data_IF_159709589508
#
_entry.id   IF_159709589508
#
_cell.length_a   1.000
_cell.length_b   1.000
_cell.length_c   1.000
_cell.angle_alpha   90.00
_cell.angle_beta   90.00
_cell.angle_gamma   90.00
#
_symmetry.space_group_name_H-M   'P 1'
#
loop_
_entity.id
_entity.type
_entity.pdbx_description
1 polymer ?
#
# COMPACT_ATOMS: atom_id res chain seq x y z
N UNK A 1 -5.68 -39.63 -14.22
CA UNK A 1 -4.92 -39.12 -14.94
C UNK A 1 -4.63 -38.29 -13.69
N UNK A 2 -3.28 -37.75 -13.17
CA UNK A 2 -3.29 -37.05 -12.19
C UNK A 2 -2.58 -35.84 -12.26
N UNK A 3 -3.42 -34.70 -12.80
CA UNK A 3 -2.69 -33.51 -13.10
C UNK A 3 -1.96 -32.85 -11.53
N UNK A 4 -0.32 -33.31 -11.45
CA UNK A 4 0.28 -32.08 -10.52
C UNK A 4 0.19 -30.89 -10.55
N UNK A 5 -0.82 -30.07 -9.83
CA UNK A 5 -0.52 -28.76 -9.91
C UNK A 5 0.96 -27.54 -9.53
N UNK A 6 1.18 -27.55 -10.65
CA UNK A 6 2.66 -26.81 -10.27
C UNK A 6 2.04 -25.27 -9.86
N UNK A 7 2.49 -25.03 -8.53
CA UNK A 7 1.78 -23.77 -8.19
C UNK A 7 3.37 -22.92 -8.24
N UNK A 8 3.13 -21.67 -9.36
CA UNK A 8 4.18 -20.87 -9.29
C UNK A 8 4.03 -19.82 -8.07
N UNK A 9 4.19 -19.86 -6.73
CA UNK A 9 4.31 -19.00 -5.25
C UNK A 9 4.95 -17.86 -6.06
N UNK A 10 4.77 -16.42 -6.17
CA UNK A 10 5.60 -15.28 -5.61
C UNK A 10 6.40 -15.61 -4.17
N UNK A 11 7.35 -14.84 -4.46
CA UNK A 11 8.41 -15.38 -3.48
C UNK A 11 8.28 -13.92 -2.40
N UNK A 12 7.46 -14.32 -1.15
CA UNK A 12 6.79 -12.88 -0.40
C UNK A 12 7.85 -12.59 0.40
N UNK A 13 9.06 -13.06 0.74
CA UNK A 13 10.40 -12.80 1.68
C UNK A 13 11.42 -11.86 0.78
N UNK A 14 11.29 -11.63 -0.60
CA UNK A 14 11.96 -10.45 -1.25
C UNK A 14 11.03 -10.00 -2.07
N UNK A 15 9.95 -9.86 -1.68
CA UNK A 15 8.75 -8.74 -1.61
C UNK A 15 9.36 -6.84 -1.34
N UNK A 16 9.03 -6.01 -2.31
CA UNK A 16 9.46 -4.82 -2.62
C UNK A 16 8.76 -3.94 -3.23
N UNK A 17 7.60 -2.96 -2.30
CA UNK A 17 7.23 -1.86 -3.78
C UNK A 17 8.88 -0.97 -4.26
N UNK A 18 7.80 -1.53 -5.61
CA UNK A 18 8.82 -1.31 -6.59
C UNK A 18 7.91 -0.24 -7.79
N UNK A 19 6.31 0.38 -7.22
CA UNK A 19 6.13 1.65 -7.68
C UNK A 19 4.90 2.29 -6.88
N UNK A 20 4.69 3.26 -6.66
CA UNK A 20 4.18 4.09 -5.57
C UNK A 20 3.18 5.00 -6.86
N UNK A 21 2.01 4.79 -6.42
CA UNK A 21 0.95 5.88 -7.54
C UNK A 21 -0.01 6.45 -6.73
N UNK A 22 -0.41 7.58 -6.94
CA UNK A 22 -1.56 8.90 -5.72
C UNK A 22 -2.52 9.42 -6.65
N UNK A 23 -3.86 9.15 -6.49
CA UNK A 23 -4.45 9.61 -7.63
C UNK A 23 -4.56 11.20 -7.15
N UNK A 24 -3.75 11.30 -6.01
CA UNK A 24 -3.93 13.06 -5.77
C UNK A 24 -3.04 12.83 -4.42
N UNK A 25 -1.79 13.72 -4.86
CA UNK A 25 -0.80 14.16 -4.08
C UNK A 25 -1.15 15.62 -3.04
N UNK A 26 -2.35 16.17 -3.57
CA UNK A 26 -2.99 17.33 -2.87
C UNK A 26 -4.80 17.56 -2.88
N UNK A 27 -5.04 16.82 -1.59
CA UNK A 27 -6.52 16.83 -1.60
C UNK A 27 -6.78 18.06 -0.23
N UNK A 28 -8.09 18.67 -0.41
CA UNK A 28 -8.22 19.46 0.50
C UNK A 28 -8.78 18.99 1.65
N UNK A 29 -8.17 19.37 3.13
CA UNK A 29 -8.61 18.74 4.20
C UNK A 29 -9.69 19.35 4.74
N UNK A 30 -11.07 19.03 4.12
CA UNK A 30 -12.21 19.34 4.70
C UNK A 30 -12.75 17.80 5.07
N UNK A 31 -12.35 16.77 5.48
CA UNK A 31 -12.67 15.57 5.94
C UNK A 31 -13.26 14.79 4.71
N UNK A 32 -13.88 15.73 3.73
CA UNK A 32 -14.53 14.83 2.78
C UNK A 32 -13.56 14.30 1.14
N UNK A 33 -12.42 15.06 1.15
CA UNK A 33 -11.75 14.86 0.33
C UNK A 33 -10.82 13.89 0.70
N UNK A 34 -10.92 12.55 -0.26
CA UNK A 34 -9.74 11.56 -0.16
C UNK A 34 -9.00 11.07 -1.41
N UNK A 35 -7.56 11.02 -0.71
CA UNK A 35 -6.59 10.75 -1.75
C UNK A 35 -6.12 9.06 -1.75
N UNK A 36 -6.25 8.57 -2.48
CA UNK A 36 -6.13 7.52 -2.81
C UNK A 36 -5.01 7.14 -3.46
N UNK A 37 -4.29 6.38 -2.53
CA UNK A 37 -2.88 5.92 -2.59
C UNK A 37 -2.36 4.46 -3.19
N UNK A 38 -1.88 4.04 -4.20
CA UNK A 38 -1.84 2.65 -4.22
C UNK A 38 0.00 2.57 -4.64
N UNK A 39 0.20 1.27 -4.14
CA UNK A 39 1.98 0.92 -4.04
C UNK A 39 1.79 -0.64 -4.21
N UNK A 40 2.53 -0.56 -5.75
CA UNK A 40 2.54 -2.63 -6.36
C UNK A 40 4.19 -3.15 -5.97
N UNK A 41 3.40 -3.72 -4.94
CA UNK A 41 4.65 -4.72 -4.49
C UNK A 41 4.60 -6.12 -5.28
N UNK A 42 6.07 -6.01 -5.64
CA UNK A 42 6.30 -6.83 -6.61
C UNK A 42 7.50 -8.38 -5.78
N UNK A 43 7.78 -9.37 -5.73
CA UNK A 43 9.16 -10.11 -5.84
C UNK A 43 10.42 -9.50 -5.97
N UNK A 44 11.56 -10.31 -5.92
CA UNK A 44 13.01 -9.77 -6.88
C UNK A 44 12.82 -10.48 -8.13
N UNK A 45 12.18 -10.80 -8.21
CA UNK A 45 11.56 -12.02 -9.54
C UNK A 45 10.74 -10.92 -10.62
N UNK A 46 10.06 -9.84 -10.03
CA UNK A 46 9.53 -9.03 -10.65
C UNK A 46 7.73 -9.66 -10.58
N UNK A 47 7.11 -10.66 -9.40
CA UNK A 47 6.14 -11.22 -9.46
C UNK A 47 5.34 -10.26 -9.07
N UNK A 48 4.01 -10.04 -9.52
CA UNK A 48 3.25 -9.68 -8.46
C UNK A 48 2.95 -10.20 -6.95
N UNK A 49 2.99 -9.81 -5.79
CA UNK A 49 2.61 -10.50 -4.88
C UNK A 49 1.25 -10.01 -4.36
N UNK A 50 0.51 -11.00 -4.04
CA UNK A 50 -0.51 -11.03 -3.36
C UNK A 50 -1.00 -11.19 -2.14
N UNK A 51 -1.79 -10.43 -1.35
CA UNK A 51 -2.08 -10.62 -0.21
C UNK A 51 -0.98 -10.62 0.91
N UNK A 52 0.30 -9.27 0.68
CA UNK A 52 1.03 -9.19 0.99
C UNK A 52 0.66 -7.38 2.43
N UNK A 53 1.17 -7.56 3.21
CA UNK A 53 0.85 -6.39 4.47
C UNK A 53 1.43 -5.45 4.09
N UNK A 54 1.02 -4.11 3.48
CA UNK A 54 2.03 -2.66 3.08
C UNK A 54 1.51 -2.23 4.59
N UNK A 55 2.21 -1.31 5.28
CA UNK A 55 1.94 -0.63 6.28
C UNK A 55 1.98 0.94 5.73
N UNK A 56 0.83 1.77 6.30
CA UNK A 56 1.22 3.40 6.02
C UNK A 56 1.19 4.08 6.82
N UNK A 57 1.91 4.54 6.92
CA UNK A 57 2.61 5.63 8.02
C UNK A 57 2.24 7.19 7.53
N UNK A 58 1.53 8.32 7.72
CA UNK A 58 1.29 9.46 7.35
C UNK A 58 1.81 10.51 9.04
N UNK A 59 2.68 11.37 8.46
CA UNK A 59 3.29 12.10 9.62
C UNK A 59 2.64 13.37 8.95
N UNK A 60 1.52 13.89 9.72
CA UNK A 60 0.77 15.35 9.48
C UNK A 60 1.27 15.96 10.97
N UNK A 61 2.07 17.09 10.20
CA UNK A 61 2.26 18.43 11.09
C UNK A 61 0.95 18.81 12.21
N UNK A 62 0.15 19.15 11.48
CA UNK A 62 -1.43 19.11 12.29
C UNK A 62 -1.69 18.14 12.84
N UNK A 63 -1.38 16.80 13.00
CA UNK A 63 -2.02 15.68 13.64
C UNK A 63 -3.38 15.28 13.59
N UNK A 64 -3.99 16.37 12.58
CA UNK A 64 -5.46 15.94 11.78
C UNK A 64 -5.61 15.37 10.55
N UNK A 65 -4.72 14.53 10.27
CA UNK A 65 -4.68 13.44 8.86
C UNK A 65 -4.54 12.29 9.68
N UNK A 66 -6.12 11.41 8.66
CA UNK A 66 -6.38 10.17 9.28
C UNK A 66 -6.30 9.19 8.07
N UNK A 67 -5.29 8.18 8.16
CA UNK A 67 -5.76 7.29 7.00
C UNK A 67 -7.07 6.28 7.24
N UNK A 68 -7.71 5.78 6.50
CA UNK A 68 -8.52 5.03 6.58
C UNK A 68 -8.33 3.69 7.06
N UNK A 69 -7.10 3.15 6.92
CA UNK A 69 -6.51 2.12 7.20
C UNK A 69 -5.28 2.36 6.87
N UNK A 70 -4.16 2.01 8.36
CA UNK A 70 -2.80 1.78 7.96
C UNK A 70 -2.17 0.69 8.12
N UNK A 71 -3.10 -0.15 7.47
CA UNK A 71 -2.36 -1.71 6.83
C UNK A 71 -3.26 -2.26 5.67
N UNK A 72 -2.65 -2.22 4.60
CA UNK A 72 -3.52 -2.85 3.35
C UNK A 72 -2.66 -3.71 2.96
N UNK A 73 -3.61 -4.89 2.73
CA UNK A 73 -3.11 -6.36 2.13
C UNK A 73 -2.93 -5.87 0.15
N UNK A 74 -1.68 -6.58 -0.54
CA UNK A 74 -1.68 -6.45 -1.87
C UNK A 74 -2.99 -6.95 -2.57
N UNK A 75 -3.36 -6.91 -3.44
CA UNK A 75 -4.49 -7.31 -4.49
C UNK A 75 -3.83 -8.61 -5.30
N UNK A 76 -4.46 -9.66 -6.11
CA UNK A 76 -4.07 -10.44 -6.54
C UNK A 76 -2.95 -9.90 -7.88
N UNK A 77 -2.58 -8.70 -8.14
CA UNK A 77 -1.96 -8.37 -9.00
C UNK A 77 -0.54 -7.30 -8.33
N UNK A 78 -0.51 -7.77 -7.11
CA UNK A 78 0.98 -7.21 -6.15
C UNK A 78 0.21 -5.39 -6.08
N UNK A 79 -0.82 -5.40 -5.81
CA UNK A 79 -1.20 -4.12 -5.83
C UNK A 79 -1.98 -3.41 -4.27
N UNK A 80 -1.47 -2.76 -3.24
CA UNK A 80 -1.89 -2.35 -2.31
C UNK A 80 -2.54 -0.95 -2.57
N UNK A 81 -3.38 -0.75 -2.02
CA UNK A 81 -4.25 0.37 -2.19
C UNK A 81 -4.54 1.01 -0.98
N UNK A 82 -4.52 2.18 -0.43
CA UNK A 82 -5.30 2.96 0.57
C UNK A 82 -5.64 4.07 0.65
N UNK A 83 -7.04 4.18 1.50
CA UNK A 83 -7.69 5.87 1.31
C UNK A 83 -6.99 6.86 2.44
N UNK A 84 -6.80 7.96 2.44
CA UNK A 84 -6.04 9.07 3.34
C UNK A 84 -7.03 9.78 3.29
N UNK A 85 -7.83 10.33 4.85
CA UNK A 85 -8.32 11.69 4.61
C UNK A 85 -7.77 13.00 6.11
N UNK A 86 -8.38 13.84 5.93
CA UNK A 86 -8.01 14.74 6.19
C UNK A 86 -8.81 15.77 7.00
N UNK A 87 -8.90 16.31 7.86
CA UNK A 87 -9.91 17.41 8.41
C UNK A 87 -9.32 18.84 8.50
N UNK A 88 -7.76 18.44 8.12
CA UNK A 88 -7.29 20.54 8.53
C UNK A 88 -6.36 20.32 7.71
N UNK A 89 -6.15 21.81 7.01
CA UNK A 89 -5.63 22.05 5.75
C UNK A 89 -3.93 21.77 6.52
N UNK A 90 -2.87 21.40 5.77
CA UNK A 90 -1.30 21.16 6.43
C UNK A 90 -0.53 20.25 5.65
N UNK A 91 0.68 20.45 5.70
CA UNK A 91 1.70 19.78 5.05
C UNK A 91 1.69 18.63 5.51
N UNK A 92 1.52 17.13 5.03
CA UNK A 92 1.43 15.42 5.17
C UNK A 92 2.92 14.86 4.77
N UNK A 93 3.75 14.37 5.68
CA UNK A 93 4.43 13.38 4.53
C UNK A 93 4.45 11.99 4.88
N UNK A 94 3.72 11.74 3.63
CA UNK A 94 3.29 9.80 3.24
C UNK A 94 4.62 9.36 3.13
N UNK A 95 4.41 8.23 4.20
CA UNK A 95 5.38 6.99 3.69
C UNK A 95 4.79 5.66 4.10
N UNK A 96 4.40 5.19 3.05
CA UNK A 96 4.55 3.50 2.61
C UNK A 96 5.92 2.72 3.12
N UNK A 97 5.24 2.14 3.75
CA UNK A 97 6.58 1.40 4.50
C UNK A 97 5.70 -0.17 4.57
N UNK A 98 6.78 -0.98 3.05
CA UNK A 98 6.31 -2.48 3.21
C UNK A 98 6.56 -3.44 4.42
N UNK A 99 5.07 -4.03 5.21
CA UNK A 99 5.99 -4.98 6.16
C UNK A 99 6.18 -6.35 5.33
N UNK A 100 7.23 -6.85 5.49
CA UNK A 100 7.78 -7.81 5.17
C UNK A 100 7.33 -8.94 6.17
N UNK A 101 6.62 -9.69 5.58
CA UNK A 101 6.20 -11.05 6.18
C UNK A 101 7.35 -11.81 6.81
N UNK A 102 7.44 -12.06 8.19
CA UNK A 102 8.57 -12.78 9.02
C UNK A 102 7.25 -13.93 9.37
N UNK A 103 8.23 -14.89 8.48
CA UNK A 103 7.88 -16.86 8.36
C UNK A 103 7.30 -17.08 9.37
#
# INVERSE_FOLDING_TARGET
MQSKTLQFTADASSAKVIKIDADKTLALADNQDAITVSAMVTDASQHPLVNQPVNWAIDSASGSAHLADKQSNTDENGIATVTLKSAKAGQASFRPQQATAKR
#
